data_IF_940936556906
#
_entry.id   IF_940936556906
#
_cell.length_a   1.000
_cell.length_b   1.000
_cell.length_c   1.000
_cell.angle_alpha   90.00
_cell.angle_beta   90.00
_cell.angle_gamma   90.00
#
_symmetry.space_group_name_H-M   'P 1'
#
loop_
_entity.id
_entity.type
_entity.pdbx_description
1 polymer ?
#
# COMPACT_ATOMS: atom_id res chain seq x y z
N UNK A 1 1.81 -0.53 -20.02
CA UNK A 1 1.53 0.46 -18.73
C UNK A 1 1.56 2.10 -19.93
N UNK A 2 1.64 3.15 -19.56
CA UNK A 2 1.31 3.96 -20.02
C UNK A 2 1.27 5.16 -18.89
N UNK A 3 1.73 6.81 -19.30
CA UNK A 3 1.18 7.52 -18.24
C UNK A 3 1.03 8.98 -18.86
N UNK A 4 0.33 9.56 -18.47
CA UNK A 4 -0.08 11.23 -18.61
C UNK A 4 0.21 11.66 -17.56
N UNK A 5 0.80 13.49 -17.39
CA UNK A 5 1.26 14.24 -16.54
C UNK A 5 0.31 15.74 -16.99
N UNK A 6 -0.41 16.90 -16.08
CA UNK A 6 -0.60 18.28 -16.91
C UNK A 6 -0.03 18.92 -15.40
N UNK A 7 0.53 20.15 -15.59
CA UNK A 7 0.90 20.70 -13.97
C UNK A 7 0.92 22.21 -15.13
N UNK A 8 0.21 22.76 -14.04
CA UNK A 8 -0.01 24.53 -14.51
C UNK A 8 0.63 25.12 -13.12
N UNK A 9 1.38 26.38 -13.56
CA UNK A 9 1.28 27.20 -12.12
C UNK A 9 1.10 28.37 -12.83
N UNK A 10 0.68 29.53 -11.88
CA UNK A 10 0.72 31.05 -12.18
C UNK A 10 0.78 31.73 -10.69
N UNK A 11 1.16 32.88 -10.76
CA UNK A 11 1.00 34.17 -9.93
C UNK A 11 -0.12 34.53 -10.43
N UNK A 12 -1.03 34.31 -9.80
CA UNK A 12 -2.45 34.89 -9.85
C UNK A 12 -2.49 36.27 -9.37
N UNK A 13 -1.95 36.62 -8.22
CA UNK A 13 -1.33 38.23 -7.71
C UNK A 13 0.19 38.02 -7.24
N UNK A 14 0.22 39.14 -7.05
CA UNK A 14 2.00 39.79 -6.85
C UNK A 14 2.06 38.73 -4.95
N UNK A 15 1.11 38.29 -4.26
CA UNK A 15 1.42 37.89 -3.42
C UNK A 15 0.74 36.16 -3.26
N UNK A 16 -0.05 36.15 -4.22
CA UNK A 16 -0.34 34.43 -4.44
C UNK A 16 -0.63 33.82 -5.84
N UNK A 17 0.99 32.92 -5.31
CA UNK A 17 0.91 31.70 -6.43
C UNK A 17 0.06 30.42 -6.35
N UNK A 18 -0.55 29.91 -6.93
CA UNK A 18 -1.15 28.35 -7.47
C UNK A 18 -0.20 28.03 -8.06
N UNK A 19 -0.80 26.38 -7.96
CA UNK A 19 -0.16 25.12 -8.65
C UNK A 19 -0.75 24.15 -8.36
N UNK A 20 -1.44 23.41 -9.90
CA UNK A 20 -2.14 22.37 -10.03
C UNK A 20 -1.52 21.31 -10.95
N UNK A 21 -1.62 19.94 -10.55
CA UNK A 21 -1.10 19.02 -10.95
C UNK A 21 -1.98 17.68 -11.31
N UNK A 22 -2.24 16.91 -12.48
CA UNK A 22 -2.89 15.65 -12.44
C UNK A 22 -1.98 14.99 -13.52
N UNK A 23 -1.76 13.60 -12.65
CA UNK A 23 -1.44 12.00 -13.25
C UNK A 23 -2.17 11.53 -13.41
N UNK A 24 -2.15 10.75 -14.68
CA UNK A 24 -2.76 9.32 -15.02
C UNK A 24 -2.08 8.49 -15.19
N UNK A 25 -2.36 6.93 -14.79
CA UNK A 25 -1.12 6.08 -15.35
C UNK A 25 -2.25 4.82 -15.14
N UNK A 26 -1.64 4.37 -16.39
CA UNK A 26 -2.61 2.48 -16.86
C UNK A 26 -1.49 1.66 -16.54
N UNK A 27 -2.01 0.64 -16.22
CA UNK A 27 -1.00 -0.43 -15.80
C UNK A 27 -1.66 -1.56 -16.41
N UNK A 28 -0.80 -2.56 -17.28
CA UNK A 28 -1.69 -4.00 -17.46
C UNK A 28 -1.99 -4.74 -16.29
N UNK A 29 -1.55 -4.41 -14.72
CA UNK A 29 -2.08 -5.36 -14.38
C UNK A 29 -2.58 -4.80 -13.40
N UNK A 30 -2.98 -3.92 -13.01
CA UNK A 30 -4.08 -3.28 -12.44
C UNK A 30 -5.46 -1.63 -12.81
N UNK A 31 -5.61 -1.89 -12.35
CA UNK A 31 -6.95 -0.72 -12.60
C UNK A 31 -6.00 0.49 -12.69
N UNK A 32 -6.61 1.51 -13.30
CA UNK A 32 -5.61 2.73 -14.10
C UNK A 32 -5.73 3.94 -12.53
N UNK A 33 -5.04 4.63 -12.05
CA UNK A 33 -4.65 5.16 -10.90
C UNK A 33 -4.71 6.92 -11.52
N UNK A 34 -5.08 7.48 -10.92
CA UNK A 34 -5.07 8.97 -11.14
C UNK A 34 -5.00 9.82 -9.79
N UNK A 35 -3.86 10.80 -9.83
CA UNK A 35 -3.31 11.70 -8.59
C UNK A 35 -3.47 12.97 -9.05
N UNK A 36 -4.05 13.84 -8.04
CA UNK A 36 -3.81 14.93 -8.28
C UNK A 36 -3.51 15.58 -7.40
N UNK A 37 -2.69 16.83 -7.32
CA UNK A 37 -1.96 18.02 -6.01
C UNK A 37 -2.56 19.52 -6.23
N UNK A 38 -2.91 20.06 -5.34
CA UNK A 38 -2.94 21.39 -5.27
C UNK A 38 -2.28 22.17 -4.55
N UNK A 39 -1.30 23.23 -4.89
CA UNK A 39 -0.80 23.87 -3.89
C UNK A 39 -0.72 25.13 -3.71
N UNK A 40 -0.52 25.89 -3.15
CA UNK A 40 -0.64 27.20 -2.67
C UNK A 40 -0.29 28.13 -2.02
N UNK A 41 1.03 29.56 -2.38
CA UNK A 41 1.70 30.27 -1.44
C UNK A 41 0.97 31.59 -1.91
N UNK A 42 1.03 31.78 -0.38
CA UNK A 42 0.60 33.27 -0.30
C UNK A 42 1.28 34.43 0.66
N UNK A 43 2.07 35.21 0.05
CA UNK A 43 3.19 35.61 0.76
C UNK A 43 2.35 37.24 1.76
N UNK A 44 1.91 37.11 2.80
CA UNK A 44 1.13 38.38 3.77
C UNK A 44 2.22 39.35 4.19
N UNK A 45 3.16 39.30 3.96
CA UNK A 45 4.88 40.63 3.99
C UNK A 45 5.58 39.96 3.55
N UNK A 46 6.23 40.29 2.99
CA UNK A 46 7.93 40.38 2.68
C UNK A 46 8.92 39.16 3.06
N UNK A 47 8.46 39.04 4.71
CA UNK A 47 9.08 38.54 5.54
C UNK A 47 8.03 37.31 6.54
N UNK A 48 6.73 37.62 6.20
CA UNK A 48 6.24 36.42 6.03
C UNK A 48 5.29 35.88 5.32
N UNK A 49 5.25 34.32 4.88
CA UNK A 49 4.53 33.74 3.96
C UNK A 49 3.71 32.74 4.64
N UNK A 50 2.76 32.11 4.15
CA UNK A 50 2.29 30.42 4.31
C UNK A 50 1.65 30.02 2.96
N UNK A 51 1.88 28.25 2.96
CA UNK A 51 1.81 27.42 2.18
C UNK A 51 0.99 26.72 2.50
N UNK A 52 0.25 25.76 1.50
CA UNK A 52 -0.41 24.62 1.78
C UNK A 52 -0.73 23.73 0.73
N UNK A 53 -0.93 22.59 0.69
CA UNK A 53 -1.04 22.07 -0.63
C UNK A 53 -2.14 20.61 -0.22
N UNK A 54 -3.05 19.95 -0.80
CA UNK A 54 -3.64 18.44 -1.15
C UNK A 54 -3.30 18.30 -2.12
N UNK A 55 -3.09 16.57 -1.81
CA UNK A 55 -2.93 15.92 -3.40
C UNK A 55 -3.27 14.14 -2.45
N UNK A 56 -3.73 13.90 -3.88
CA UNK A 56 -3.31 12.19 -3.61
C UNK A 56 -2.42 11.25 -4.46
N UNK A 57 -2.08 10.31 -3.44
CA UNK A 57 -0.76 9.67 -4.00
C UNK A 57 -1.57 8.27 -4.22
N UNK A 58 -0.66 6.90 -4.86
CA UNK A 58 -0.58 5.57 -4.88
C UNK A 58 0.45 5.43 -4.50
N UNK A 59 0.26 4.10 -4.80
CA UNK A 59 1.36 2.93 -4.46
C UNK A 59 1.62 1.59 -5.00
N UNK A 60 1.52 1.11 -6.25
CA UNK A 60 1.40 -0.10 -6.98
C UNK A 60 2.07 -1.58 -6.08
N UNK A 61 1.01 -2.37 -5.55
CA UNK A 61 1.79 -3.27 -5.41
C UNK A 61 2.87 -3.90 -6.27
N UNK A 62 4.30 -4.90 -5.69
CA UNK A 62 5.42 -4.45 -6.27
C UNK A 62 5.31 -6.12 -6.78
N UNK A 63 5.80 -6.63 -7.99
CA UNK A 63 6.10 -7.78 -8.72
C UNK A 63 6.44 -9.04 -6.97
N UNK A 64 7.15 -8.18 -6.20
CA UNK A 64 7.21 -9.58 -5.51
C UNK A 64 6.22 -9.82 -4.45
N UNK A 65 5.70 -8.78 -3.98
CA UNK A 65 4.25 -8.86 -3.42
C UNK A 65 3.27 -9.71 -4.21
N UNK A 66 3.18 -9.50 -5.36
CA UNK A 66 2.08 -10.42 -5.82
C UNK A 66 2.22 -11.96 -6.20
N UNK A 67 3.53 -12.05 -6.73
CA UNK A 67 4.07 -13.38 -7.07
C UNK A 67 4.88 -14.20 -6.49
N UNK A 68 5.54 -13.64 -5.30
CA UNK A 68 6.50 -14.23 -4.95
C UNK A 68 6.38 -15.49 -4.25
N UNK A 69 6.43 -16.59 -4.41
CA UNK A 69 6.40 -17.90 -3.76
C UNK A 69 7.82 -18.36 -3.02
N UNK A 70 7.76 -18.29 -1.44
CA UNK A 70 8.73 -18.41 -1.06
C UNK A 70 8.54 -19.28 -0.06
N UNK A 71 8.71 -20.55 -0.25
CA UNK A 71 8.28 -21.75 1.05
C UNK A 71 9.75 -22.57 0.87
N UNK A 72 9.46 -22.90 2.56
CA UNK A 72 10.80 -23.95 3.37
C UNK A 72 10.08 -25.01 3.82
N UNK A 73 10.29 -26.08 3.86
CA UNK A 73 10.07 -27.56 4.32
C UNK A 73 10.40 -27.37 5.79
N UNK A 74 9.73 -28.09 6.45
CA UNK A 74 9.80 -27.87 7.85
C UNK A 74 8.91 -29.91 8.38
N UNK A 75 9.74 -30.08 9.33
CA UNK A 75 9.67 -31.77 9.32
C UNK A 75 8.57 -31.47 11.22
N UNK A 76 7.54 -31.37 11.48
CA UNK A 76 6.63 -31.28 12.70
C UNK A 76 6.31 -32.89 12.58
N UNK A 77 6.83 -33.18 13.65
CA UNK A 77 6.85 -35.11 14.08
C UNK A 77 7.52 -36.08 13.01
N UNK A 78 8.16 -35.62 12.18
CA UNK A 78 8.96 -35.85 11.61
C UNK A 78 8.36 -36.06 10.15
N UNK A 79 7.45 -35.38 9.98
CA UNK A 79 6.25 -35.43 8.36
C UNK A 79 6.60 -33.66 7.55
N UNK A 80 7.27 -33.99 6.85
CA UNK A 80 7.60 -33.08 5.72
C UNK A 80 6.13 -32.28 5.32
N UNK A 81 6.47 -30.52 5.85
CA UNK A 81 5.16 -30.09 5.15
C UNK A 81 5.69 -28.86 4.93
N UNK A 82 4.78 -28.03 3.72
CA UNK A 82 5.38 -26.50 3.24
C UNK A 82 5.03 -25.51 4.25
N UNK A 83 5.67 -24.42 4.52
CA UNK A 83 5.21 -23.29 5.16
C UNK A 83 6.05 -22.19 4.46
N UNK A 84 5.00 -21.17 4.10
CA UNK A 84 5.83 -19.91 3.85
C UNK A 84 4.85 -19.05 2.78
N UNK A 85 5.42 -18.28 2.24
CA UNK A 85 4.84 -16.90 1.55
C UNK A 85 3.96 -17.85 -0.03
N UNK A 86 2.77 -17.40 0.13
CA UNK A 86 2.12 -17.58 -0.86
C UNK A 86 1.12 -16.40 -1.98
N UNK A 87 1.41 -16.27 -2.99
CA UNK A 87 0.35 -14.82 -3.71
C UNK A 87 -0.53 -14.96 -2.73
N UNK A 88 -1.04 -13.60 -2.94
CA UNK A 88 -2.21 -13.22 -2.98
C UNK A 88 -3.66 -13.98 -3.56
N UNK A 89 -3.16 -13.83 -5.08
CA UNK A 89 -4.45 -14.17 -5.70
C UNK A 89 -3.95 -15.37 -6.37
N UNK A 90 -3.04 -16.17 -6.05
CA UNK A 90 -3.44 -17.19 -5.64
C UNK A 90 -4.01 -18.54 -5.35
N UNK A 91 -4.17 -19.51 -5.48
CA UNK A 91 -5.53 -20.83 -4.86
C UNK A 91 -4.90 -20.97 -3.33
N UNK A 92 -3.71 -20.98 -2.64
CA UNK A 92 -3.71 -21.27 -1.55
C UNK A 92 -4.25 -19.81 -0.47
N UNK A 93 -3.55 -18.83 -0.78
CA UNK A 93 -3.85 -17.77 0.25
C UNK A 93 -5.80 -17.42 -0.26
N UNK A 94 -5.96 -17.50 -1.39
CA UNK A 94 -7.73 -17.08 -1.87
C UNK A 94 -8.66 -17.69 -0.72
N UNK A 95 -8.05 -19.66 -0.83
CA UNK A 95 -8.45 -20.58 -0.20
C UNK A 95 -8.69 -20.00 1.33
N UNK A 96 -7.92 -19.16 2.21
CA UNK A 96 -7.59 -18.67 3.72
C UNK A 96 -8.54 -17.26 3.37
N UNK A 97 -9.26 -17.06 2.37
CA UNK A 97 -10.29 -15.41 2.09
C UNK A 97 -8.41 -14.55 1.88
N UNK A 98 -7.84 -14.43 0.94
CA UNK A 98 -7.13 -13.46 0.74
C UNK A 98 -7.50 -13.21 -0.68
N UNK A 99 -7.39 -11.36 -0.88
CA UNK A 99 -7.50 -11.39 -2.24
C UNK A 99 -6.47 -10.98 -3.24
N UNK A 100 -6.50 -10.28 -4.04
CA UNK A 100 -5.56 -9.89 -4.92
C UNK A 100 -5.41 -8.78 -4.56
N UNK A 101 -4.18 -8.10 -4.47
CA UNK A 101 -3.37 -6.97 -4.12
C UNK A 101 -4.02 -5.54 -5.01
N UNK A 102 -4.92 -4.73 -4.43
CA UNK A 102 -5.14 -3.66 -4.45
C UNK A 102 -3.50 -2.18 -4.77
N UNK A 103 -3.46 -1.00 -5.47
CA UNK A 103 -2.96 -0.28 -5.22
C UNK A 103 -3.29 0.31 -3.62
N UNK A 104 -2.23 0.57 -3.04
CA UNK A 104 -2.60 1.76 -2.05
C UNK A 104 -2.49 3.18 -2.29
N UNK A 105 -3.62 3.85 -1.60
CA UNK A 105 -3.92 5.32 -1.89
C UNK A 105 -3.59 5.89 -0.84
N UNK A 106 -3.03 7.17 -1.09
CA UNK A 106 -2.85 8.06 0.26
C UNK A 106 -3.75 9.65 -0.31
N UNK A 107 -3.84 9.99 0.54
CA UNK A 107 -4.17 11.58 0.85
C UNK A 107 -3.84 12.12 1.67
N UNK A 108 -2.74 13.10 1.19
CA UNK A 108 -1.72 14.23 1.64
C UNK A 108 -2.52 15.45 2.21
N UNK A 109 -2.33 16.00 3.47
CA UNK A 109 -2.72 17.41 3.52
C UNK A 109 -1.63 18.34 4.29
N UNK A 110 -0.81 19.41 3.70
CA UNK A 110 -0.12 20.26 4.54
C UNK A 110 -0.43 21.69 4.69
N UNK A 111 0.04 22.52 5.32
CA UNK A 111 0.01 23.68 5.61
C UNK A 111 1.38 23.88 6.45
N UNK A 112 2.01 25.18 5.81
CA UNK A 112 2.94 25.89 6.71
C UNK A 112 3.40 27.05 6.68
N UNK A 113 4.01 27.70 7.40
CA UNK A 113 4.49 29.30 7.45
C UNK A 113 6.08 29.32 7.44
N UNK A 114 6.17 30.55 7.19
CA UNK A 114 7.57 30.98 7.04
C UNK A 114 7.97 32.31 7.58
N UNK A 115 8.60 32.65 8.34
CA UNK A 115 8.96 33.97 8.83
C UNK A 115 10.55 34.28 8.75
N UNK A 116 10.99 35.36 7.92
CA UNK A 116 12.08 35.95 8.40
C UNK A 116 12.16 37.19 9.34
N UNK A 117 12.98 36.59 10.40
CA UNK A 117 13.23 37.54 11.48
C UNK A 117 14.44 38.10 12.15
N UNK A 118 14.88 39.16 11.58
CA UNK A 118 15.81 39.48 11.19
C UNK A 118 16.88 38.86 10.59
N UNK A 119 18.19 37.93 11.25
CA UNK A 119 19.37 37.02 11.12
C UNK A 119 18.30 35.47 11.05
N UNK A 120 16.98 35.33 11.69
CA UNK A 120 16.77 33.97 12.00
C UNK A 120 15.28 33.73 10.93
N UNK A 121 15.50 32.76 10.18
CA UNK A 121 14.61 31.97 8.91
C UNK A 121 13.65 31.37 9.89
N UNK A 122 12.58 30.87 10.27
CA UNK A 122 11.80 30.21 10.87
C UNK A 122 10.62 29.47 9.87
N UNK A 123 10.83 27.95 9.71
CA UNK A 123 9.43 27.24 8.88
C UNK A 123 9.00 26.06 10.11
N UNK A 124 7.44 26.54 9.74
CA UNK A 124 6.89 25.38 10.43
C UNK A 124 5.74 24.82 9.62
N UNK A 125 5.75 23.39 9.50
CA UNK A 125 5.09 22.64 8.56
C UNK A 125 4.62 21.35 9.77
N UNK A 126 3.11 21.64 9.25
CA UNK A 126 1.74 20.75 9.79
C UNK A 126 1.61 19.76 8.60
N UNK A 127 1.42 18.57 8.81
CA UNK A 127 1.27 17.40 7.90
C UNK A 127 0.30 16.78 8.32
N UNK A 128 -0.80 16.11 7.51
CA UNK A 128 -1.22 14.74 7.70
C UNK A 128 -1.74 13.68 6.37
N UNK A 129 -1.14 12.69 6.58
CA UNK A 129 -0.91 11.70 5.43
C UNK A 129 -2.62 10.70 5.98
N UNK A 130 -3.05 10.51 5.06
CA UNK A 130 -4.32 9.33 5.60
C UNK A 130 -3.47 8.05 4.27
N UNK A 131 -3.59 6.87 4.86
CA UNK A 131 -3.13 5.57 4.17
C UNK A 131 -4.44 4.57 3.92
N UNK A 132 -4.77 4.12 3.03
CA UNK A 132 -5.85 3.22 2.54
C UNK A 132 -4.78 2.23 1.43
N UNK A 133 -6.21 0.98 1.84
CA UNK A 133 -5.40 -0.14 1.52
C UNK A 133 -3.78 -0.26 1.39
N UNK A 134 -3.35 0.08 2.76
CA UNK A 134 -1.92 -0.58 2.98
C UNK A 134 -1.18 -2.09 3.06
N UNK A 135 -0.72 -2.40 2.03
CA UNK A 135 -0.30 -3.63 2.04
C UNK A 135 0.37 -4.10 2.93
N UNK A 136 0.23 -5.40 3.91
CA UNK A 136 1.02 -5.90 5.02
C UNK A 136 1.15 -7.55 4.88
N UNK A 137 1.89 -8.06 5.02
CA UNK A 137 1.55 -9.48 5.55
C UNK A 137 1.32 -9.69 6.80
N UNK A 138 0.14 -10.78 6.40
CA UNK A 138 -0.35 -11.02 7.96
C UNK A 138 0.68 -12.42 8.54
N UNK A 139 0.29 -12.83 9.82
CA UNK A 139 0.99 -14.07 10.20
C UNK A 139 0.74 -15.20 9.47
N UNK A 140 1.49 -16.06 9.86
CA UNK A 140 1.88 -16.99 9.68
C UNK A 140 0.33 -17.93 9.94
N UNK A 141 -0.67 -18.24 9.02
CA UNK A 141 -1.68 -18.82 9.26
C UNK A 141 -1.45 -20.90 9.43
N UNK A 142 -1.13 -21.73 10.48
CA UNK A 142 -0.56 -22.89 11.06
C UNK A 142 -2.04 -23.96 10.12
N UNK A 143 -1.11 -24.58 9.14
CA UNK A 143 -2.02 -25.66 8.84
C UNK A 143 -2.19 -26.95 9.14
N UNK A 144 -2.99 -27.97 9.87
CA UNK A 144 -2.81 -29.24 9.90
C UNK A 144 -4.09 -30.27 10.04
N UNK A 145 -3.88 -31.51 8.88
CA UNK A 145 -4.55 -32.32 9.38
C UNK A 145 -4.73 -33.22 10.48
N UNK A 146 -4.43 -33.00 11.48
CA UNK A 146 -4.95 -33.71 13.07
C UNK A 146 -5.97 -32.48 13.31
N UNK A 147 -7.51 -33.06 13.71
CA UNK A 147 -8.50 -32.63 14.12
C UNK A 147 -8.50 -32.34 15.16
N UNK A 148 -8.02 -32.41 15.67
CA UNK A 148 -8.08 -31.99 17.41
C UNK A 148 -7.19 -30.59 17.54
N UNK A 149 -6.55 -30.48 16.06
CA UNK A 149 -5.44 -28.97 16.25
C UNK A 149 -6.28 -27.45 16.24
N UNK A 150 -7.87 -27.70 16.39
CA UNK A 150 -8.63 -26.65 16.40
C UNK A 150 -8.53 -25.49 15.03
N UNK A 151 -8.12 -23.98 15.08
CA UNK A 151 -8.12 -23.58 13.65
C UNK A 151 -6.98 -23.97 12.65
N UNK A 152 -6.20 -24.55 13.39
CA UNK A 152 -4.95 -25.36 12.41
C UNK A 152 -5.70 -25.84 11.31
N UNK A 153 -6.72 -27.45 11.66
CA UNK A 153 -7.80 -28.00 11.12
C UNK A 153 -8.77 -27.22 10.24
N UNK A 154 -9.35 -26.48 10.80
CA UNK A 154 -10.31 -25.72 10.16
C UNK A 154 -9.14 -25.17 8.64
N UNK A 155 -8.35 -24.15 9.00
CA UNK A 155 -7.59 -24.09 7.44
C UNK A 155 -7.18 -25.00 6.62
N UNK A 156 -7.07 -26.12 7.01
CA UNK A 156 -6.86 -27.59 6.34
C UNK A 156 -8.00 -27.18 5.46
N UNK A 157 -8.90 -27.37 5.96
CA UNK A 157 -10.51 -27.46 5.99
C UNK A 157 -10.62 -26.74 4.83
N UNK A 158 -10.36 -25.72 4.87
CA UNK A 158 -10.41 -24.62 3.84
C UNK A 158 -10.26 -25.21 2.72
N UNK A 159 -8.48 -25.18 2.63
CA UNK A 159 -7.77 -25.39 1.21
C UNK A 159 -8.10 -26.56 0.98
N UNK A 160 -8.53 -27.88 1.40
CA UNK A 160 -9.52 -29.04 0.66
C UNK A 160 -10.44 -28.89 0.05
N UNK A 161 -11.25 -28.31 0.87
CA UNK A 161 -12.11 -27.88 -0.22
C UNK A 161 -12.25 -26.68 -1.11
N UNK A 162 -11.12 -26.43 -1.53
CA UNK A 162 -11.48 -25.39 -2.29
C UNK A 162 -10.25 -25.97 -3.31
N UNK A 163 -10.24 -27.02 -3.36
CA UNK A 163 -9.06 -28.67 -4.47
C UNK A 163 -7.76 -27.99 -4.35
N UNK A 164 -7.22 -27.37 -3.33
CA UNK A 164 -5.43 -26.73 -3.08
C UNK A 164 -5.06 -28.32 -3.42
N UNK A 165 -4.47 -28.27 -4.41
CA UNK A 165 -3.77 -29.87 -4.76
C UNK A 165 -2.16 -29.77 -3.49
N UNK A 166 -2.45 -30.81 -2.80
CA UNK A 166 -1.39 -30.79 -1.72
C UNK A 166 -1.56 -30.37 -0.50
N UNK A 167 -2.72 -30.07 -0.40
CA UNK A 167 -3.38 -29.25 1.13
C UNK A 167 -2.55 -29.63 1.88
N UNK A 168 -3.02 -31.51 2.38
CA UNK A 168 -2.66 -32.06 3.51
C UNK A 168 -0.47 -32.05 3.44
N UNK A 169 0.09 -31.27 2.77
CA UNK A 169 1.38 -31.23 2.50
C UNK A 169 1.42 -29.92 3.26
N UNK A 170 0.98 -29.02 3.45
CA UNK A 170 0.74 -27.26 3.74
C UNK A 170 0.89 -27.86 5.19
N UNK A 171 2.14 -26.82 5.66
CA UNK A 171 1.78 -26.69 7.18
C UNK A 171 1.42 -25.11 7.98
N UNK A 172 1.71 -24.31 6.89
CA UNK A 172 1.28 -22.98 7.37
C UNK A 172 2.01 -22.04 6.17
N UNK A 173 0.39 -21.24 6.25
CA UNK A 173 0.32 -19.89 4.83
C UNK A 173 1.05 -18.48 5.59
N UNK A 174 1.36 -17.51 5.04
CA UNK A 174 1.10 -16.43 5.04
C UNK A 174 1.26 -15.96 3.88
N UNK A 175 0.77 -14.56 3.48
CA UNK A 175 0.29 -13.96 2.20
C UNK A 175 0.27 -11.96 2.36
N UNK A 176 0.34 -11.56 1.57
CA UNK A 176 0.30 -10.05 1.40
C UNK A 176 -1.29 -9.86 1.73
N UNK A 177 -1.79 -8.70 2.29
CA UNK A 177 -3.22 -8.26 2.33
C UNK A 177 -3.60 -6.82 2.11
#
# INVERSE_FOLDING_TARGET
>A
SYSLYGDLSADVTDNLFLQGAIRYEDYDDFDSETVVKIAGLYRFTENFAMRGSIGTGFRAPTPGQQGTINVSTRLPNGFPVATGLFPAGGPVAQALGATPLTPETSTNYTIGFTANIAELDLTVDFYRINLDDATYAISTRDVSTDPTSGDAYQNFLLLDNAGVAGANSIGGVLYFT
#
